data_IF_524719578149
#
_entry.id   IF_524719578149
#
_cell.length_a   1.000
_cell.length_b   1.000
_cell.length_c   1.000
_cell.angle_alpha   90.00
_cell.angle_beta   90.00
_cell.angle_gamma   90.00
#
_symmetry.space_group_name_H-M   'P 1'
#
loop_
_entity.id
_entity.type
_entity.pdbx_description
1 polymer ?
#
# COMPACT_ATOMS: atom_id res chain seq x y z
N UNK A 1 26.68 5.06 -12.24
CA UNK A 1 26.79 5.44 -10.70
C UNK A 1 25.19 5.91 -10.36
N UNK A 2 23.94 6.75 -11.11
CA UNK A 2 22.82 6.40 -10.24
C UNK A 2 22.53 5.71 -9.96
N UNK A 3 22.23 4.22 -10.78
CA UNK A 3 21.77 2.50 -10.30
C UNK A 3 22.03 2.64 -8.40
N UNK A 4 23.43 2.57 -8.32
CA UNK A 4 24.23 2.40 -6.68
C UNK A 4 23.20 3.25 -5.71
N UNK A 5 22.79 4.67 -6.19
CA UNK A 5 22.52 6.02 -5.28
C UNK A 5 20.58 5.52 -5.28
N UNK A 6 20.00 5.02 -6.15
CA UNK A 6 19.38 4.66 -5.95
C UNK A 6 18.77 2.96 -5.37
N UNK A 7 19.66 1.96 -5.65
CA UNK A 7 19.75 1.08 -4.61
C UNK A 7 19.64 1.56 -2.82
N UNK A 8 21.04 2.49 -2.90
CA UNK A 8 21.25 2.87 -1.65
C UNK A 8 19.94 3.41 -0.76
N UNK A 9 19.22 4.01 -1.76
CA UNK A 9 18.12 4.65 -0.92
C UNK A 9 16.71 3.98 -1.16
N UNK A 10 16.81 3.09 -1.75
CA UNK A 10 15.74 2.18 -1.44
C UNK A 10 15.88 1.06 -0.88
N UNK A 11 17.30 0.86 -0.36
CA UNK A 11 17.74 -0.15 0.90
C UNK A 11 17.44 0.57 2.08
N UNK A 12 17.62 2.01 2.38
CA UNK A 12 17.41 2.77 3.56
C UNK A 12 15.60 2.83 3.67
N UNK A 13 14.77 2.85 2.81
CA UNK A 13 13.35 3.11 2.70
C UNK A 13 13.01 1.46 3.26
N UNK A 14 13.67 0.62 2.44
CA UNK A 14 13.17 -0.86 3.48
C UNK A 14 13.98 -1.05 5.07
N UNK A 15 14.65 -0.51 5.12
CA UNK A 15 15.47 -0.50 6.43
C UNK A 15 14.11 0.64 7.67
N UNK A 16 14.05 1.39 7.13
CA UNK A 16 13.34 2.65 8.09
C UNK A 16 11.94 1.70 8.09
N UNK A 17 11.48 0.83 7.23
CA UNK A 17 10.20 0.10 7.30
C UNK A 17 10.58 -0.81 8.22
N UNK A 18 11.36 -1.71 8.48
CA UNK A 18 11.32 -2.59 9.26
C UNK A 18 11.47 -1.97 11.03
N UNK A 19 12.45 -1.00 10.93
CA UNK A 19 12.31 -0.29 12.56
C UNK A 19 11.01 0.64 13.10
N UNK A 20 10.32 0.77 11.92
CA UNK A 20 8.78 1.77 12.30
C UNK A 20 7.93 0.73 12.61
N UNK A 21 7.89 -0.55 12.11
CA UNK A 21 7.20 -1.86 11.64
C UNK A 21 7.36 -2.68 12.88
N UNK A 22 8.83 -2.12 13.63
CA UNK A 22 9.21 -3.26 14.69
C UNK A 22 9.44 -4.68 14.18
N UNK A 23 9.10 -4.91 12.64
CA UNK A 23 9.51 -6.54 11.88
C UNK A 23 10.83 -7.02 12.08
N UNK A 24 12.04 -5.68 12.71
CA UNK A 24 13.44 -5.94 12.54
C UNK A 24 14.13 -7.10 13.68
N UNK A 25 12.43 -7.44 14.75
CA UNK A 25 13.31 -8.45 15.92
C UNK A 25 12.10 -9.51 15.31
N UNK A 26 11.78 -9.61 13.95
CA UNK A 26 11.28 -11.02 14.06
C UNK A 26 11.90 -12.55 12.68
N UNK A 27 11.78 -13.33 12.83
CA UNK A 27 12.02 -14.52 12.21
C UNK A 27 12.12 -13.78 10.60
N UNK A 28 12.94 -14.29 9.73
CA UNK A 28 12.79 -13.93 8.34
C UNK A 28 11.36 -14.74 7.67
N UNK A 29 10.91 -16.04 8.15
CA UNK A 29 10.16 -16.40 7.99
C UNK A 29 8.55 -15.66 8.38
N UNK A 30 8.97 -15.21 9.55
CA UNK A 30 7.99 -14.58 10.35
C UNK A 30 7.38 -13.64 9.84
N UNK A 31 8.24 -12.26 9.35
CA UNK A 31 8.34 -11.33 8.69
C UNK A 31 7.85 -11.46 7.40
N UNK A 32 8.16 -12.53 6.95
CA UNK A 32 7.09 -13.24 5.29
C UNK A 32 5.87 -13.05 5.27
N UNK A 33 5.54 -14.08 6.52
CA UNK A 33 3.66 -14.16 6.72
C UNK A 33 3.24 -12.65 7.00
N UNK A 34 4.04 -11.83 7.56
CA UNK A 34 3.27 -10.61 7.79
C UNK A 34 3.49 -9.75 6.85
N UNK A 35 4.79 -9.85 5.73
CA UNK A 35 4.35 -9.13 4.87
C UNK A 35 3.41 -9.26 3.51
N UNK A 36 2.88 -10.50 3.98
CA UNK A 36 2.02 -11.24 2.31
C UNK A 36 0.88 -10.80 3.53
N UNK A 37 0.06 -10.58 4.82
CA UNK A 37 -1.01 -10.60 5.24
C UNK A 37 -1.23 -8.80 4.87
N UNK A 38 0.10 -7.84 5.11
CA UNK A 38 0.22 -6.63 5.00
C UNK A 38 -0.35 -6.57 3.44
N UNK A 39 0.18 -6.89 2.62
CA UNK A 39 0.31 -6.93 0.80
C UNK A 39 -1.35 -7.08 0.68
N UNK A 40 -1.93 -8.22 1.16
CA UNK A 40 -3.42 -8.81 0.75
C UNK A 40 -4.50 -7.80 1.43
N UNK A 41 -4.36 -7.38 2.27
CA UNK A 41 -4.88 -6.44 3.12
C UNK A 41 -5.00 -5.00 2.38
N UNK A 42 -3.71 -4.45 1.62
CA UNK A 42 -4.03 -3.42 0.97
C UNK A 42 -4.74 -3.83 -0.14
N UNK A 43 -4.30 -4.83 -0.92
CA UNK A 43 -4.48 -5.31 -2.27
C UNK A 43 -6.47 -5.25 -2.06
N UNK A 44 -6.82 -5.94 -0.77
CA UNK A 44 -8.32 -6.07 -1.14
C UNK A 44 -8.73 -5.07 -0.82
N UNK A 45 -7.69 -3.40 0.18
CA UNK A 45 -8.74 -2.36 0.32
C UNK A 45 -8.74 -1.78 -1.16
N UNK A 46 -7.75 -1.47 -2.22
CA UNK A 46 -7.58 -1.22 -3.08
C UNK A 46 -8.83 -1.57 -4.35
N UNK A 47 -8.69 -3.08 -4.08
CA UNK A 47 -9.96 -3.75 -5.02
C UNK A 47 -10.87 -3.17 -4.60
N UNK A 48 -11.63 -3.12 -3.14
CA UNK A 48 -13.15 -2.99 -3.12
C UNK A 48 -12.94 -1.05 -3.68
N UNK A 49 -11.90 -0.17 -3.04
CA UNK A 49 -11.67 1.22 -3.15
C UNK A 49 -12.14 0.92 -4.64
N UNK A 50 -11.29 0.36 -5.95
CA UNK A 50 -12.05 0.84 -7.21
C UNK A 50 -13.24 0.01 -7.55
N UNK A 51 -13.96 -1.10 -6.70
CA UNK A 51 -14.92 -1.46 -7.44
C UNK A 51 -16.23 -0.61 -6.71
N UNK A 52 -15.77 -0.14 -5.38
CA UNK A 52 -17.39 0.87 -4.81
C UNK A 52 -16.93 1.86 -5.11
N UNK A 53 -15.62 2.87 -5.55
CA UNK A 53 -15.93 4.20 -5.01
C UNK A 53 -16.31 4.41 -6.69
N UNK A 54 -16.42 3.87 -7.84
CA UNK A 54 -17.29 4.60 -9.23
C UNK A 54 -19.27 4.82 -8.96
N UNK A 55 -19.06 3.97 -8.64
CA UNK A 55 -20.82 4.13 -8.12
C UNK A 55 -21.16 5.16 -6.88
N UNK A 56 -20.16 5.01 -5.69
CA UNK A 56 -20.22 6.11 -4.69
C UNK A 56 -19.99 7.92 -5.46
N UNK A 57 -18.96 8.17 -6.81
CA UNK A 57 -18.33 8.84 -7.23
C UNK A 57 -19.45 9.58 -8.19
N UNK A 58 -20.50 8.16 -8.98
CA UNK A 58 -21.33 8.78 -9.68
C UNK A 58 -22.54 9.13 -9.15
N UNK A 59 -22.70 8.54 -8.17
CA UNK A 59 -24.20 9.26 -6.74
C UNK A 59 -23.97 10.34 -6.30
N UNK A 60 -22.49 10.74 -6.05
CA UNK A 60 -22.26 12.16 -5.69
C UNK A 60 -22.07 13.27 -6.57
N UNK A 61 -22.10 12.75 -7.96
CA UNK A 61 -21.88 13.55 -9.22
C UNK A 61 -23.61 13.87 -9.57
N UNK A 62 -24.24 13.06 -9.07
CA UNK A 62 -25.88 12.98 -9.46
C UNK A 62 -26.26 13.83 -8.47
N UNK A 63 -26.34 13.91 -7.37
CA UNK A 63 -26.37 14.69 -6.21
C UNK A 63 -25.99 15.92 -6.51
N UNK A 64 -24.94 16.40 -7.11
CA UNK A 64 -24.72 18.00 -7.54
C UNK A 64 -24.73 18.29 -8.71
N UNK A 65 -25.47 17.52 -9.06
CA UNK A 65 -26.31 17.93 -10.73
C UNK A 65 -24.88 18.12 -11.54
N UNK A 66 -23.98 17.86 -11.47
CA UNK A 66 -22.60 18.25 -12.19
C UNK A 66 -23.17 17.32 -13.63
N UNK A 67 -24.05 15.95 -13.75
CA UNK A 67 -23.87 14.81 -14.77
C UNK A 67 -25.51 14.83 -14.50
N UNK A 68 -25.89 15.13 -15.77
CA UNK A 68 -27.62 15.09 -15.69
C UNK A 68 -27.91 13.01 -15.65
#
# INVERSE_FOLDING_TARGET
MALARAWKQMSWFYYQYLLVTALYMLEPWERTVFNSMLVSIVGMALYTGYVFMPQHIMAILHYFEIVQ
#
